data_IF_735678310692
#
_entry.id   IF_735678310692
#
_cell.length_a   1.000
_cell.length_b   1.000
_cell.length_c   1.000
_cell.angle_alpha   90.00
_cell.angle_beta   90.00
_cell.angle_gamma   90.00
#
_symmetry.space_group_name_H-M   'P 1'
#
loop_
_entity.id
_entity.type
_entity.pdbx_description
1 polymer ?
#
# COMPACT_ATOMS: atom_id res chain seq x y z
N UNK A 1 -5.14 -22.55 -3.58
CA UNK A 1 -5.64 -22.82 -2.43
C UNK A 1 -6.51 -21.69 -2.27
N UNK A 2 -7.62 -21.01 -2.54
CA UNK A 2 -9.02 -20.67 -2.86
C UNK A 2 -8.48 -19.03 -1.39
N UNK A 3 -7.81 -18.71 -0.96
CA UNK A 3 -8.02 -17.37 -0.18
C UNK A 3 -8.36 -16.59 -0.29
N UNK A 4 -9.25 -15.71 0.47
CA UNK A 4 -9.62 -14.76 -0.25
C UNK A 4 -9.60 -13.48 0.91
N UNK A 5 -9.05 -13.67 2.06
CA UNK A 5 -8.70 -12.78 3.01
C UNK A 5 -6.88 -12.70 2.71
N UNK A 6 -6.17 -11.01 3.48
CA UNK A 6 -4.98 -10.91 3.01
C UNK A 6 -4.61 -9.53 4.10
N UNK A 7 -3.80 -9.71 5.01
CA UNK A 7 -3.62 -8.58 5.85
C UNK A 7 -2.42 -7.72 4.83
N UNK A 8 -2.78 -6.04 5.05
CA UNK A 8 -1.93 -5.47 4.14
C UNK A 8 -1.97 -4.18 5.43
N UNK A 9 -1.00 -2.92 5.35
CA UNK A 9 -0.68 -1.69 5.54
C UNK A 9 -0.14 -1.15 4.72
N UNK A 10 -0.99 0.76 5.01
CA UNK A 10 -1.28 1.82 3.99
C UNK A 10 0.24 2.07 3.72
N UNK A 11 0.51 2.37 2.60
CA UNK A 11 1.39 2.80 2.12
C UNK A 11 2.79 1.10 2.40
N UNK A 12 2.30 0.36 3.11
CA UNK A 12 3.66 -0.40 3.19
C UNK A 12 3.88 -0.14 4.37
N UNK A 13 3.60 0.39 5.46
CA UNK A 13 3.80 0.87 6.39
C UNK A 13 4.43 -0.34 7.79
N UNK A 14 5.74 -0.47 8.14
CA UNK A 14 6.06 -0.88 9.63
C UNK A 14 7.37 -0.96 8.82
N UNK A 15 7.69 -2.36 9.34
CA UNK A 15 9.20 -2.98 8.74
C UNK A 15 9.52 -3.87 10.26
N UNK A 16 10.47 -4.73 9.75
CA UNK A 16 10.88 -5.84 10.93
C UNK A 16 11.79 -5.69 11.66
N UNK A 17 11.81 -5.54 12.88
CA UNK A 17 12.72 -5.66 14.00
C UNK A 17 13.85 -6.36 13.63
N UNK A 18 13.81 -7.55 13.21
CA UNK A 18 14.46 -8.57 13.19
C UNK A 18 15.60 -8.86 12.36
N UNK A 19 15.13 -7.96 11.11
CA UNK A 19 15.55 -7.75 9.72
C UNK A 19 15.76 -6.56 9.00
N UNK A 20 16.47 -5.63 9.74
CA UNK A 20 17.26 -4.12 9.24
C UNK A 20 16.99 -3.97 7.80
N UNK A 21 16.19 -2.85 7.73
CA UNK A 21 15.80 -2.22 6.38
C UNK A 21 15.36 -3.32 5.01
N UNK A 22 14.47 -4.27 6.24
CA UNK A 22 12.97 -4.69 5.39
C UNK A 22 12.08 -3.40 5.13
N UNK A 23 11.35 -3.60 3.68
CA UNK A 23 10.30 -2.80 3.32
C UNK A 23 9.00 -2.66 4.47
N UNK A 24 8.68 -3.39 4.89
CA UNK A 24 7.95 -3.50 5.54
C UNK A 24 6.19 -4.15 5.46
N UNK A 25 5.55 -4.15 5.58
CA UNK A 25 4.03 -5.15 5.56
C UNK A 25 4.05 -4.74 3.42
N UNK A 26 3.05 -5.72 3.41
CA UNK A 26 2.57 -6.00 1.84
C UNK A 26 1.77 -4.00 1.89
N UNK A 27 2.10 -3.63 0.99
CA UNK A 27 1.27 -2.00 0.75
C UNK A 27 -0.21 -2.31 0.23
N UNK A 28 -0.89 -1.78 1.18
CA UNK A 28 -2.60 -1.88 0.65
C UNK A 28 -2.75 -1.52 -0.78
N UNK A 29 -2.31 -0.50 -1.11
CA UNK A 29 -2.24 0.66 -2.39
C UNK A 29 -1.81 -0.53 -3.68
N UNK A 30 -0.86 -1.79 -3.52
CA UNK A 30 0.09 -2.55 -4.38
C UNK A 30 -1.14 -4.11 -4.63
N UNK A 31 -1.33 -4.30 -3.41
CA UNK A 31 -2.20 -5.72 -3.36
C UNK A 31 -3.53 -5.11 -4.07
N UNK A 32 -4.60 -3.96 -3.96
CA UNK A 32 -5.89 -3.31 -4.40
C UNK A 32 -5.46 -2.82 -5.95
N UNK A 33 -4.44 -2.50 -6.71
CA UNK A 33 -4.47 -2.28 -7.61
C UNK A 33 -3.63 -3.59 -8.51
N UNK A 34 -3.38 -4.93 -8.01
CA UNK A 34 -3.25 -5.83 -8.49
C UNK A 34 -4.95 -6.04 -8.60
N UNK A 35 -5.22 -6.65 -7.57
CA UNK A 35 -6.89 -6.90 -7.56
C UNK A 35 -7.42 -6.24 -8.47
N UNK A 36 -7.57 -5.23 -8.58
CA UNK A 36 -8.45 -4.37 -9.95
C UNK A 36 -8.27 -4.62 -11.17
N UNK A 37 -6.29 -4.66 -11.40
CA UNK A 37 -5.95 -5.47 -12.80
C UNK A 37 -6.64 -6.34 -12.85
N UNK A 38 -6.78 -7.33 -12.10
CA UNK A 38 -7.48 -8.92 -12.05
C UNK A 38 -8.91 -8.54 -12.22
N UNK A 39 -9.73 -7.43 -11.61
CA UNK A 39 -11.06 -7.73 -12.05
C UNK A 39 -11.34 -8.37 -10.67
N UNK A 40 -10.85 -8.60 -9.61
CA UNK A 40 -11.18 -9.04 -8.31
C UNK A 40 -11.87 -7.84 -7.44
N UNK A 41 -13.25 -7.87 -7.25
CA UNK A 41 -13.76 -6.38 -6.69
C UNK A 41 -13.37 -6.80 -4.84
N UNK A 42 -12.92 -5.54 -4.47
CA UNK A 42 -12.16 -5.46 -3.04
C UNK A 42 -13.26 -4.65 -2.49
N UNK A 43 -14.60 -3.73 -3.12
CA UNK A 43 -15.31 -2.75 -2.57
C UNK A 43 -13.96 -1.81 -2.15
N UNK A 44 -13.22 -1.70 -2.20
CA UNK A 44 -12.30 -0.32 -1.10
C UNK A 44 -11.58 0.40 -2.56
N UNK A 45 -11.50 1.68 -2.25
CA UNK A 45 -11.45 3.04 -2.98
C UNK A 45 -10.01 2.86 -3.25
N UNK A 46 -9.10 3.08 -4.17
CA UNK A 46 -7.54 2.94 -4.31
C UNK A 46 -7.43 4.78 -4.16
N UNK A 47 -8.13 5.26 -4.67
CA UNK A 47 -7.70 6.85 -4.77
C UNK A 47 -7.38 6.63 -2.91
N UNK A 48 -9.29 6.99 -2.06
CA UNK A 48 -8.87 6.95 -1.39
C UNK A 48 -7.95 6.79 -0.10
N UNK A 49 -7.30 5.66 -0.15
CA UNK A 49 -6.27 4.62 0.36
C UNK A 49 -4.65 5.23 0.52
N UNK A 50 -4.90 6.04 -1.50
CA UNK A 50 -3.69 6.50 -1.55
C UNK A 50 -3.61 7.80 -0.98
N UNK A 51 -4.73 8.41 -0.81
CA UNK A 51 -4.73 9.95 -0.33
C UNK A 51 -4.72 9.85 1.71
N UNK A 52 -5.08 8.63 1.76
CA UNK A 52 -4.71 8.56 3.63
C UNK A 52 -3.18 8.23 3.33
N UNK A 53 -2.53 7.28 2.83
CA UNK A 53 -1.22 6.81 2.95
C UNK A 53 -0.28 8.42 2.74
N UNK A 54 -0.75 9.15 1.56
CA UNK A 54 0.03 10.26 1.72
C UNK A 54 -0.30 11.46 2.54
N UNK A 55 -0.94 11.18 3.59
CA UNK A 55 -0.90 12.13 5.05
C UNK A 55 -0.30 11.30 5.18
N UNK A 56 -0.34 10.33 5.86
CA UNK A 56 0.41 9.58 6.77
C UNK A 56 1.79 9.19 6.36
N UNK A 57 2.55 9.40 5.24
CA UNK A 57 3.99 9.84 4.72
C UNK A 57 4.24 11.19 5.04
N UNK A 58 3.40 12.37 5.08
CA UNK A 58 3.59 13.56 4.85
C UNK A 58 4.21 13.62 7.10
N UNK A 59 2.81 13.23 7.61
CA UNK A 59 2.82 13.07 9.38
C UNK A 59 4.24 12.25 10.16
N UNK A 60 4.75 11.17 9.61
CA UNK A 60 5.71 10.44 9.78
C UNK A 60 7.06 10.75 8.56
N UNK A 61 7.04 12.00 8.57
CA UNK A 61 8.27 12.69 7.45
C UNK A 61 9.17 11.80 6.94
N UNK A 62 8.41 10.72 6.37
CA UNK A 62 9.23 9.62 6.03
C UNK A 62 8.23 8.74 4.21
N UNK A 63 8.84 8.90 3.38
CA UNK A 63 8.62 7.76 2.15
C UNK A 63 8.09 6.26 2.33
N UNK A 64 6.95 6.47 2.18
CA UNK A 64 6.44 4.79 1.88
C UNK A 64 6.83 4.06 0.74
N UNK A 65 7.30 2.62 0.98
CA UNK A 65 7.65 1.18 0.10
C UNK A 65 6.78 1.04 -0.71
N UNK A 66 5.42 1.43 -0.89
CA UNK A 66 3.90 1.14 -2.06
C UNK A 66 4.69 1.89 -3.66
N UNK A 67 4.52 1.37 -4.35
CA UNK A 67 5.13 1.11 -5.53
C UNK A 67 4.09 1.79 -6.55
N UNK A 68 2.86 1.94 -6.03
CA UNK A 68 1.64 2.18 -6.67
C UNK A 68 1.49 3.75 -5.71
N UNK A 69 1.71 4.10 -4.49
CA UNK A 69 1.60 4.81 -4.19
C UNK A 69 1.76 6.05 -4.71
N UNK A 70 3.84 5.81 -5.08
CA UNK A 70 4.76 6.43 -5.69
C UNK A 70 3.81 6.77 -6.87
N UNK A 71 3.52 5.95 -7.71
CA UNK A 71 2.99 6.28 -8.83
C UNK A 71 2.10 7.32 -9.17
N UNK A 72 1.21 6.76 -8.27
CA UNK A 72 -0.40 8.08 -8.10
C UNK A 72 0.05 9.29 -7.64
N UNK A 73 1.01 9.33 -6.97
CA UNK A 73 1.61 10.62 -6.55
C UNK A 73 2.31 11.45 -8.15
N UNK A 74 3.31 11.10 -8.54
CA UNK A 74 3.56 11.21 -10.09
C UNK A 74 3.05 11.47 -11.03
N UNK A 75 1.71 11.10 -11.03
CA UNK A 75 0.58 11.49 -11.82
C UNK A 75 0.77 13.13 -12.04
N UNK A 76 0.54 13.92 -12.92
CA UNK A 76 0.08 15.24 -12.86
C UNK A 76 -1.45 15.54 -12.95
#
# INVERSE_FOLDING_TARGET
MGYTVFDCSAGGLGGCPYAPGASGNLASEDILYMFEQMGVPTGVDLQKVAAASSQLATHLNRKLPSRTLARLLATP
#
